data_IF_791484523032
#
_entry.id   IF_791484523032
#
_cell.length_a   1.000
_cell.length_b   1.000
_cell.length_c   1.000
_cell.angle_alpha   90.00
_cell.angle_beta   90.00
_cell.angle_gamma   90.00
#
_symmetry.space_group_name_H-M   'P 1'
#
loop_
_entity.id
_entity.type
_entity.pdbx_description
1 polymer ?
#
# COMPACT_ATOMS: atom_id res chain seq x y z
N UNK A 1 -2.46 7.57 2.08
CA UNK A 1 -2.66 6.42 1.47
C UNK A 1 -2.59 5.21 1.91
N UNK A 2 -3.62 4.02 1.99
CA UNK A 2 -3.19 3.10 3.01
C UNK A 2 -3.17 1.75 2.33
N UNK A 3 -2.64 0.94 2.66
CA UNK A 3 -2.37 -0.80 1.79
C UNK A 3 -2.51 -1.52 2.68
N UNK A 4 -3.60 -2.84 2.37
CA UNK A 4 -3.30 -3.87 3.23
C UNK A 4 -2.81 -4.72 2.24
N UNK A 5 -2.15 -5.90 2.88
CA UNK A 5 -1.26 -6.75 2.11
C UNK A 5 -2.03 -7.94 2.64
N UNK A 6 -1.82 -8.98 2.13
CA UNK A 6 -1.31 -10.60 2.63
C UNK A 6 -0.16 -11.32 2.79
N UNK A 7 0.16 -11.96 3.38
CA UNK A 7 1.42 -12.01 3.84
C UNK A 7 2.32 -12.69 3.19
N UNK A 8 1.96 -13.15 2.03
CA UNK A 8 2.95 -13.25 0.68
C UNK A 8 3.69 -12.08 -0.09
N UNK A 9 2.74 -10.79 0.64
CA UNK A 9 3.05 -9.47 -0.11
C UNK A 9 2.45 -9.07 -1.34
N UNK A 10 1.12 -10.02 -1.56
CA UNK A 10 0.12 -9.43 -2.47
C UNK A 10 -0.38 -8.21 -1.92
N UNK A 11 -0.61 -7.23 -2.61
CA UNK A 11 -1.46 -6.13 -2.21
C UNK A 11 -2.97 -6.40 -2.43
N UNK A 12 -4.15 -6.35 -1.40
CA UNK A 12 -5.02 -6.76 -1.25
C UNK A 12 -6.32 -5.61 -1.60
N UNK A 13 -5.83 -4.44 -1.00
CA UNK A 13 -6.64 -3.13 -0.78
C UNK A 13 -6.08 -1.97 -0.82
N UNK A 14 -5.73 -1.05 -1.93
CA UNK A 14 -5.23 0.30 -1.65
C UNK A 14 -6.03 1.43 -1.90
N UNK A 15 -6.01 2.46 -0.54
CA UNK A 15 -7.04 3.68 -0.52
C UNK A 15 -6.29 4.84 -0.58
N UNK A 16 -6.82 5.93 -0.95
CA UNK A 16 -6.28 7.26 -1.61
C UNK A 16 -7.41 7.75 -0.45
N UNK A 17 -6.43 8.47 0.79
CA UNK A 17 -7.97 9.49 1.40
C UNK A 17 -7.71 10.86 0.97
N UNK A 18 -6.88 11.48 0.33
CA UNK A 18 -6.60 13.29 -0.04
C UNK A 18 -5.65 13.08 -0.55
N UNK A 19 -5.68 14.31 -1.29
CA UNK A 19 -5.00 14.72 -2.89
C UNK A 19 -5.22 15.10 -4.46
N UNK A 20 -4.49 15.74 -5.02
CA UNK A 20 -4.68 15.45 -6.36
C UNK A 20 -5.25 14.17 -6.94
N UNK A 21 -6.27 14.31 -7.70
CA UNK A 21 -7.52 12.78 -8.25
C UNK A 21 -6.27 12.50 -9.28
N UNK A 22 -5.20 12.68 -10.28
CA UNK A 22 -4.71 12.11 -11.15
C UNK A 22 -3.36 11.56 -10.25
N UNK A 23 -3.05 11.78 -9.91
CA UNK A 23 -1.81 11.92 -8.45
C UNK A 23 -1.93 10.44 -7.98
N UNK A 24 -3.23 10.33 -7.16
CA UNK A 24 -4.08 9.13 -6.62
C UNK A 24 -3.99 8.39 -7.63
N UNK A 25 -4.88 8.41 -8.22
CA UNK A 25 -4.93 7.41 -9.57
C UNK A 25 -3.72 6.63 -10.05
N UNK A 26 -2.77 7.80 -10.34
CA UNK A 26 -1.73 7.26 -10.71
C UNK A 26 -0.84 6.16 -9.87
N UNK A 27 -0.82 6.61 -8.90
CA UNK A 27 -0.06 5.93 -7.43
C UNK A 27 -0.93 4.52 -7.49
N UNK A 28 -2.55 4.42 -7.39
CA UNK A 28 -3.41 3.47 -7.65
C UNK A 28 -2.32 2.53 -8.40
N UNK A 29 -2.42 2.85 -9.40
CA UNK A 29 -1.87 2.17 -10.95
C UNK A 29 -0.73 1.36 -10.74
N UNK A 30 0.44 2.26 -10.27
CA UNK A 30 1.28 1.78 -9.59
C UNK A 30 1.62 0.60 -8.37
N UNK A 31 1.18 0.77 -7.51
CA UNK A 31 0.92 0.04 -6.88
C UNK A 31 0.34 -1.49 -6.97
N UNK A 32 -0.96 -1.57 -7.69
CA UNK A 32 -1.28 -2.03 -8.63
C UNK A 32 -0.40 -3.25 -9.30
N UNK A 33 0.64 -2.54 -9.76
CA UNK A 33 1.59 -3.42 -10.79
C UNK A 33 3.10 -3.72 -10.21
N UNK A 34 3.00 -2.90 -8.92
CA UNK A 34 4.11 -3.60 -7.71
C UNK A 34 4.31 -5.02 -7.50
N UNK A 35 5.32 -5.16 -7.07
CA UNK A 35 5.32 -6.24 -6.35
C UNK A 35 6.17 -6.23 -5.43
N UNK A 36 5.73 -6.42 -4.17
CA UNK A 36 6.55 -6.26 -2.78
C UNK A 36 7.04 -7.75 -2.34
N UNK A 37 7.71 -7.71 -1.32
CA UNK A 37 8.25 -9.27 -1.08
C UNK A 37 7.41 -9.49 0.39
N UNK A 38 7.49 -11.52 0.50
CA UNK A 38 6.53 -11.68 1.80
C UNK A 38 7.17 -11.43 3.10
N UNK A 39 6.06 -11.00 3.62
CA UNK A 39 6.14 -10.72 4.84
C UNK A 39 7.07 -12.16 5.93
N UNK A 40 8.27 -11.92 5.96
CA UNK A 40 9.03 -12.92 6.82
C UNK A 40 9.11 -12.73 8.50
N UNK A 41 8.98 -11.25 8.78
CA UNK A 41 8.17 -11.13 10.16
C UNK A 41 7.15 -10.72 10.34
N UNK A 42 6.38 -11.70 11.64
CA UNK A 42 5.23 -11.56 12.04
C UNK A 42 4.68 -9.64 12.46
N UNK A 43 5.79 -9.20 12.81
CA UNK A 43 5.49 -7.92 13.58
C UNK A 43 5.87 -7.04 12.93
N UNK A 44 6.62 -6.90 11.90
CA UNK A 44 6.32 -6.11 10.69
C UNK A 44 5.37 -6.56 10.19
N UNK A 45 4.82 -7.46 9.65
CA UNK A 45 3.68 -7.68 8.86
C UNK A 45 2.48 -6.93 9.69
N UNK A 46 1.83 -7.31 10.93
CA UNK A 46 1.26 -6.45 12.02
C UNK A 46 1.53 -5.08 11.92
N UNK A 47 2.54 -4.88 11.99
CA UNK A 47 2.60 -2.87 12.11
C UNK A 47 2.40 -2.39 10.70
N UNK A 48 2.75 -3.04 9.26
CA UNK A 48 2.50 -2.57 8.27
C UNK A 48 1.00 -2.17 7.68
N UNK A 49 -0.12 -3.80 8.44
CA UNK A 49 -1.32 -3.46 8.14
C UNK A 49 -2.15 -2.22 8.78
N UNK A 50 -1.81 -1.00 9.59
CA UNK A 50 -1.82 0.17 9.85
C UNK A 50 -1.17 1.39 9.81
N UNK A 51 0.23 0.81 8.71
CA UNK A 51 0.37 2.10 8.12
C UNK A 51 0.17 3.06 7.16
N UNK A 52 0.27 4.54 7.46
CA UNK A 52 -0.14 4.75 6.33
C UNK A 52 0.70 5.58 5.80
N UNK A 53 0.78 5.72 4.41
CA UNK A 53 1.64 6.40 3.15
C UNK A 53 1.35 7.97 2.70
N UNK A 54 2.42 8.63 3.30
CA UNK A 54 1.98 10.09 2.70
C UNK A 54 2.66 10.27 1.07
N UNK A 55 1.74 10.19 0.68
CA UNK A 55 1.96 10.41 -1.06
C UNK A 55 1.29 11.64 -0.88
N UNK A 56 1.67 12.92 -0.32
CA UNK A 56 1.28 14.30 -0.90
C UNK A 56 2.90 14.72 -1.96
N UNK A 57 2.61 13.71 -3.29
CA UNK A 57 3.57 14.41 -4.14
C UNK A 57 4.80 15.92 -4.05
#
# INVERSE_FOLDING_TARGET
MHMEFSRDGTALKISTSNGDKAYCEAIKSAAHKAKFPAFNNPEVYRDFQKSGFDMRG
#
